data_IF_575622153022
#
_entry.id   IF_575622153022
#
_cell.length_a   1.000
_cell.length_b   1.000
_cell.length_c   1.000
_cell.angle_alpha   90.00
_cell.angle_beta   90.00
_cell.angle_gamma   90.00
#
_symmetry.space_group_name_H-M   'P 1'
#
loop_
_entity.id
_entity.type
_entity.pdbx_description
1 polymer ?
#
# COMPACT_ATOMS: atom_id res chain seq x y z
N UNK A 1 12.02 -9.39 18.08
CA UNK A 1 11.65 -7.94 18.14
C UNK A 1 10.74 -7.68 18.91
N UNK A 2 9.78 -8.49 19.71
CA UNK A 2 8.75 -8.42 20.43
C UNK A 2 9.25 -8.06 21.63
N UNK A 3 10.46 -8.62 22.02
CA UNK A 3 11.34 -8.60 23.43
C UNK A 3 11.70 -7.01 23.14
N UNK A 4 12.31 -6.30 22.12
CA UNK A 4 12.78 -5.18 22.25
C UNK A 4 11.49 -4.20 22.65
N UNK A 5 10.53 -4.08 21.60
CA UNK A 5 9.26 -2.98 22.15
C UNK A 5 9.16 -3.43 23.30
N UNK A 6 8.93 -4.54 24.66
CA UNK A 6 8.25 -4.76 25.81
C UNK A 6 9.99 -4.23 26.49
N UNK A 7 10.85 -4.49 26.76
CA UNK A 7 12.01 -3.89 27.20
C UNK A 7 12.25 -2.73 26.83
N UNK A 8 11.82 -1.61 25.66
CA UNK A 8 11.93 -0.38 25.45
C UNK A 8 10.42 0.32 26.34
N UNK A 9 9.47 -0.69 26.43
CA UNK A 9 8.29 -0.12 27.22
C UNK A 9 9.10 0.01 28.73
N UNK A 10 9.60 -0.82 29.25
CA UNK A 10 9.51 -1.25 31.04
C UNK A 10 11.07 0.20 30.74
N UNK A 11 11.76 0.18 30.14
CA UNK A 11 12.67 1.31 30.12
C UNK A 11 12.29 2.56 29.95
N UNK A 12 11.09 3.35 29.32
CA UNK A 12 10.95 4.28 29.25
C UNK A 12 9.66 4.53 30.60
N UNK A 13 9.11 3.27 31.24
CA UNK A 13 8.36 3.70 32.67
C UNK A 13 9.56 3.74 33.77
N UNK A 14 10.44 3.06 34.04
CA UNK A 14 11.64 3.40 34.72
C UNK A 14 12.01 4.92 34.41
N UNK A 15 12.37 5.64 33.64
CA UNK A 15 12.78 6.72 32.77
C UNK A 15 11.52 7.73 33.61
N UNK A 16 10.48 7.45 33.55
CA UNK A 16 9.18 8.26 33.82
C UNK A 16 9.69 8.20 35.52
N UNK A 17 9.35 7.38 35.95
CA UNK A 17 9.46 7.21 37.79
C UNK A 17 11.00 7.84 38.22
N UNK A 18 11.82 7.32 37.48
CA UNK A 18 13.19 8.33 38.29
C UNK A 18 13.16 10.02 37.92
N UNK A 19 12.62 10.28 36.67
CA UNK A 19 12.03 11.63 36.09
C UNK A 19 10.85 12.45 37.60
N UNK A 20 10.20 11.38 37.55
CA UNK A 20 8.98 12.07 38.53
C UNK A 20 9.75 12.08 39.85
N UNK A 21 10.51 11.12 40.44
CA UNK A 21 11.03 11.34 41.79
C UNK A 21 11.73 12.39 42.15
N UNK A 22 12.72 12.57 40.88
CA UNK A 22 13.56 14.31 40.90
C UNK A 22 13.11 15.00 41.33
N UNK A 23 11.72 15.40 39.90
CA UNK A 23 11.23 17.01 40.05
C UNK A 23 10.31 17.00 41.86
N UNK A 24 9.69 15.98 42.75
CA UNK A 24 9.29 15.98 43.83
C UNK A 24 10.52 16.03 44.78
N UNK A 25 11.45 15.57 44.13
CA UNK A 25 13.04 15.84 45.52
C UNK A 25 13.40 17.64 45.45
N UNK A 26 12.90 18.07 44.50
CA UNK A 26 13.08 20.16 44.41
C UNK A 26 14.90 20.15 44.15
N UNK A 27 15.55 18.95 43.23
CA UNK A 27 16.81 19.18 42.86
C UNK A 27 16.44 20.06 41.61
N UNK A 28 17.81 21.19 42.16
CA UNK A 28 17.87 22.03 40.67
C UNK A 28 17.63 21.72 39.32
N UNK A 29 16.84 22.42 38.69
CA UNK A 29 16.53 21.96 36.98
C UNK A 29 18.23 22.30 36.34
N UNK A 30 19.13 22.51 37.07
CA UNK A 30 20.67 22.30 36.43
C UNK A 30 20.39 21.20 35.54
N UNK A 31 20.34 20.97 34.52
CA UNK A 31 20.86 19.98 33.23
C UNK A 31 20.80 18.30 33.84
N UNK A 32 19.36 17.90 33.26
CA UNK A 32 19.44 16.57 33.45
C UNK A 32 20.06 15.46 32.46
N UNK A 33 21.40 15.24 33.36
CA UNK A 33 22.03 14.10 32.75
C UNK A 33 21.51 12.81 32.01
N UNK A 34 21.51 12.45 30.97
CA UNK A 34 20.78 11.48 30.98
C UNK A 34 21.08 10.26 30.99
N UNK A 35 22.53 10.33 31.94
CA UNK A 35 23.36 8.78 32.38
C UNK A 35 22.89 8.90 33.59
N UNK A 36 22.11 10.00 33.90
CA UNK A 36 21.64 10.01 35.66
C UNK A 36 20.52 9.78 35.65
N UNK A 37 19.44 9.63 34.41
CA UNK A 37 18.12 8.98 34.50
C UNK A 37 18.35 7.06 33.82
N UNK A 38 19.11 6.83 32.93
CA UNK A 38 19.21 5.53 32.50
C UNK A 38 19.99 4.79 33.63
N UNK A 39 19.61 3.81 34.41
CA UNK A 39 20.26 2.96 34.87
C UNK A 39 21.13 2.24 34.34
N UNK A 40 22.58 1.81 34.96
CA UNK A 40 23.33 0.60 34.51
C UNK A 40 22.84 -0.73 33.80
N UNK A 41 21.97 -1.50 34.64
CA UNK A 41 21.40 -2.25 33.68
C UNK A 41 20.03 -1.96 32.62
N UNK A 42 19.43 -0.80 32.44
CA UNK A 42 18.94 -0.53 31.34
C UNK A 42 19.97 -0.37 30.18
N UNK A 43 21.32 0.12 30.77
CA UNK A 43 22.07 0.79 29.50
C UNK A 43 22.49 -0.61 28.82
N UNK A 44 22.92 -1.71 29.69
CA UNK A 44 23.40 -3.17 29.49
C UNK A 44 22.75 -4.17 28.83
N UNK A 45 20.97 -3.38 29.19
CA UNK A 45 19.94 -4.37 28.00
C UNK A 45 19.95 -3.63 26.51
N UNK A 46 20.09 -2.39 26.46
CA UNK A 46 20.10 -1.45 25.34
C UNK A 46 21.66 -1.91 24.66
N UNK A 47 22.59 -2.10 25.07
CA UNK A 47 23.83 -2.63 24.62
C UNK A 47 23.75 -4.12 23.76
N UNK A 48 23.08 -4.90 24.57
CA UNK A 48 22.41 -6.27 24.30
C UNK A 48 21.63 -6.29 22.69
N UNK A 49 20.40 -5.32 22.90
CA UNK A 49 19.94 -5.29 21.75
C UNK A 49 20.58 -4.69 20.14
N UNK A 50 21.07 -3.58 20.87
CA UNK A 50 22.18 -3.00 19.61
C UNK A 50 22.96 -4.32 18.90
N UNK A 51 23.78 -5.15 20.08
CA UNK A 51 24.39 -6.06 19.15
C UNK A 51 23.44 -6.99 18.75
N UNK A 52 22.42 -7.84 18.85
CA UNK A 52 21.26 -8.61 18.30
C UNK A 52 21.22 -7.91 17.21
N UNK A 53 20.41 -6.67 17.03
CA UNK A 53 20.35 -5.99 15.74
C UNK A 53 21.42 -5.75 14.68
N UNK A 54 22.58 -5.47 15.35
CA UNK A 54 24.29 -5.28 14.65
C UNK A 54 24.53 -6.74 13.96
N UNK A 55 24.11 -7.66 14.40
CA UNK A 55 24.30 -9.15 14.23
C UNK A 55 23.56 -9.68 12.79
N UNK A 56 22.56 -9.02 12.86
CA UNK A 56 21.40 -9.27 11.30
C UNK A 56 22.22 -8.35 10.12
N UNK A 57 23.12 -9.16 9.85
CA UNK A 57 23.97 -8.27 8.80
C UNK A 57 23.93 -9.19 7.65
N UNK A 58 22.91 -9.94 7.52
CA UNK A 58 22.16 -10.96 6.46
C UNK A 58 21.34 -9.91 5.76
N UNK A 59 21.40 -10.06 4.25
CA UNK A 59 20.60 -9.08 3.25
C UNK A 59 19.32 -9.78 3.93
N UNK A 60 18.37 -8.56 3.43
CA UNK A 60 17.30 -8.76 4.34
C UNK A 60 16.18 -9.34 3.01
N UNK A 61 15.63 -10.80 3.68
CA UNK A 61 14.86 -11.96 2.90
C UNK A 61 14.13 -11.18 2.18
N UNK A 62 14.08 -11.42 0.33
CA UNK A 62 12.41 -10.98 0.12
C UNK A 62 11.56 -12.32 -0.02
N UNK A 63 11.63 -13.12 0.61
CA UNK A 63 10.48 -13.99 0.88
C UNK A 63 10.56 -14.40 2.29
N UNK A 64 9.13 -14.51 3.23
CA UNK A 64 8.96 -14.55 4.38
C UNK A 64 8.86 -16.23 4.84
N UNK A 65 8.42 -16.66 3.40
CA UNK A 65 7.85 -18.48 3.79
C UNK A 65 9.53 -19.37 2.96
N UNK A 66 10.02 -20.53 3.20
CA UNK A 66 10.89 -21.57 2.61
C UNK A 66 9.75 -22.06 1.64
N UNK A 67 10.16 -21.86 0.20
CA UNK A 67 9.30 -22.39 -0.92
C UNK A 67 10.21 -23.75 -1.09
N UNK A 68 9.23 -24.67 -1.12
CA UNK A 68 9.85 -25.86 -1.32
C UNK A 68 10.38 -26.14 -2.79
N UNK A 69 9.97 -25.37 -3.67
CA UNK A 69 9.91 -25.15 -5.23
C UNK A 69 11.05 -24.03 -5.47
N UNK A 70 12.37 -24.49 -6.10
CA UNK A 70 13.45 -23.65 -6.59
C UNK A 70 13.18 -22.68 -7.63
N UNK A 71 11.98 -22.99 -8.05
CA UNK A 71 11.43 -22.42 -9.55
C UNK A 71 10.39 -21.98 -9.52
N UNK A 72 10.11 -21.01 -8.46
CA UNK A 72 9.17 -19.97 -8.01
C UNK A 72 9.22 -18.87 -9.22
N UNK A 73 8.30 -18.28 -10.35
CA UNK A 73 8.69 -17.83 -10.89
C UNK A 73 8.66 -16.08 -10.65
N UNK A 74 7.90 -16.02 -9.26
CA UNK A 74 8.25 -14.78 -9.07
C UNK A 74 9.73 -14.61 -8.16
N UNK A 75 9.88 -15.27 -7.59
CA UNK A 75 11.09 -15.12 -7.02
C UNK A 75 12.73 -15.37 -7.84
N UNK A 76 12.41 -15.75 -8.95
CA UNK A 76 13.24 -16.05 -10.30
C UNK A 76 12.90 -14.82 -10.96
N UNK A 77 11.88 -14.44 -11.28
CA UNK A 77 11.86 -12.81 -11.66
C UNK A 77 12.51 -11.63 -10.66
N UNK A 78 12.52 -11.89 -9.55
CA UNK A 78 13.21 -11.02 -8.49
C UNK A 78 14.80 -11.20 -8.58
N UNK A 79 15.52 -11.97 -8.54
CA UNK A 79 16.75 -12.63 -9.01
C UNK A 79 17.59 -11.84 -10.11
N UNK A 80 16.32 -12.81 -11.41
CA UNK A 80 16.80 -11.77 -12.84
C UNK A 80 17.05 -10.78 -12.56
N UNK A 81 15.75 -9.74 -11.97
CA UNK A 81 16.25 -7.97 -11.73
C UNK A 81 16.98 -7.26 -10.81
N UNK A 82 17.63 -8.37 -10.00
CA UNK A 82 18.66 -7.80 -8.64
C UNK A 82 17.68 -7.15 -7.72
N UNK A 83 16.78 -7.53 -8.22
CA UNK A 83 15.80 -7.28 -6.30
C UNK A 83 16.19 -8.05 -5.18
N UNK A 84 17.04 -8.17 -4.41
CA UNK A 84 17.61 -8.78 -3.25
C UNK A 84 18.03 -7.78 -2.37
N UNK A 85 16.62 -6.42 -2.19
CA UNK A 85 17.08 -5.96 -0.87
C UNK A 85 18.42 -5.04 -0.65
N UNK A 86 19.06 -5.25 -1.60
CA UNK A 86 20.56 -4.73 -1.26
C UNK A 86 20.39 -3.42 -0.43
N UNK A 87 21.71 -2.87 0.37
CA UNK A 87 21.44 -1.87 1.31
C UNK A 87 21.11 -0.18 0.00
N UNK A 88 21.86 -0.51 -1.05
CA UNK A 88 21.79 0.22 -2.18
C UNK A 88 20.93 -0.04 -2.71
N UNK A 89 19.40 -0.56 -2.29
CA UNK A 89 18.65 -0.51 -3.17
C UNK A 89 17.52 0.40 -2.81
N UNK A 90 16.73 1.45 -3.82
CA UNK A 90 15.46 1.89 -3.42
C UNK A 90 14.22 1.42 -3.02
N UNK A 91 13.95 0.26 -3.88
CA UNK A 91 13.01 -0.28 -4.11
C UNK A 91 13.34 -1.76 -2.92
N UNK A 92 12.15 -1.79 -2.01
CA UNK A 92 12.57 -3.34 -1.59
C UNK A 92 11.10 -4.13 -1.36
N UNK A 93 10.93 -5.51 -1.83
CA UNK A 93 10.70 -6.78 -2.48
C UNK A 93 10.44 -7.55 -1.28
N UNK A 94 9.04 -7.59 -0.70
CA UNK A 94 8.82 -8.83 0.20
C UNK A 94 7.88 -9.52 -0.08
N UNK A 95 7.79 -10.68 -0.71
CA UNK A 95 7.00 -12.06 -1.22
C UNK A 95 6.18 -12.75 -0.38
N UNK A 96 5.48 -12.90 -0.01
CA UNK A 96 4.49 -13.24 1.39
C UNK A 96 3.76 -14.73 0.14
N UNK A 97 3.96 -15.61 0.17
CA UNK A 97 3.08 -16.84 -0.86
C UNK A 97 2.24 -17.11 0.74
N UNK A 98 1.44 -16.56 0.99
CA UNK A 98 0.37 -16.83 2.28
C UNK A 98 -0.67 -16.03 1.90
N UNK A 99 -1.98 -16.16 1.97
CA UNK A 99 -2.96 -15.30 2.21
C UNK A 99 -2.77 -14.07 3.65
N UNK A 100 -3.06 -13.31 3.74
CA UNK A 100 -2.64 -12.35 5.10
C UNK A 100 -3.75 -13.45 6.19
N UNK A 101 -3.02 -13.58 6.78
CA UNK A 101 -3.90 -13.97 8.46
C UNK A 101 -2.76 -13.74 9.68
N UNK A 102 -3.76 -13.57 10.71
CA UNK A 102 -3.05 -12.64 11.94
C UNK A 102 -2.23 -13.28 12.64
N UNK A 103 -1.52 -14.63 12.28
CA UNK A 103 -0.64 -15.52 12.43
C UNK A 103 1.04 -15.17 12.23
N UNK A 104 0.52 -14.90 10.58
CA UNK A 104 2.03 -14.08 9.55
C UNK A 104 2.32 -12.70 9.53
N UNK A 105 0.97 -12.07 9.44
CA UNK A 105 1.13 -10.52 10.07
C UNK A 105 -0.09 -10.26 10.83
N UNK A 106 0.34 -9.67 11.62
CA UNK A 106 -0.79 -9.54 12.77
C UNK A 106 -1.52 -8.19 12.55
N UNK A 107 -2.72 -8.22 10.99
CA UNK A 107 -3.33 -7.46 10.32
C UNK A 107 -4.37 -8.11 10.03
N UNK A 108 -5.42 -7.86 10.10
CA UNK A 108 -6.60 -8.28 9.35
C UNK A 108 -6.32 -7.64 7.72
N UNK A 109 -6.80 -8.60 7.00
CA UNK A 109 -6.46 -8.34 5.56
C UNK A 109 -6.94 -6.80 5.07
N UNK A 110 -7.95 -6.46 5.63
CA UNK A 110 -8.55 -4.61 5.07
C UNK A 110 -7.94 -3.58 5.95
N UNK A 111 -7.41 -3.83 6.90
CA UNK A 111 -6.29 -3.43 7.50
C UNK A 111 -5.19 -2.76 7.02
N UNK A 112 -4.31 -4.51 6.72
CA UNK A 112 -3.01 -4.24 5.32
C UNK A 112 -3.10 -3.64 4.30
N UNK A 113 -4.46 -3.57 3.33
CA UNK A 113 -4.84 -3.04 2.36
C UNK A 113 -4.86 -1.30 2.80
N UNK A 114 -5.82 -1.25 3.95
CA UNK A 114 -5.87 -0.10 3.98
C UNK A 114 -4.53 1.03 4.67
N UNK A 115 -3.38 0.48 4.90
CA UNK A 115 -2.12 0.95 5.70
C UNK A 115 -1.37 0.99 4.08
N UNK A 116 -1.53 0.61 2.99
CA UNK A 116 -0.95 0.84 1.81
C UNK A 116 -1.29 2.29 1.04
N UNK A 117 0.10 2.63 0.45
CA UNK A 117 -0.65 3.98 -0.17
C UNK A 117 -1.08 3.27 -1.49
N UNK A 118 -0.80 2.24 -2.44
CA UNK A 118 -0.78 2.17 -3.70
C UNK A 118 -1.02 1.00 -4.10
N UNK A 119 -1.82 -0.21 -4.64
CA UNK A 119 -1.74 -0.97 -4.98
C UNK A 119 -1.87 -1.54 -6.60
N UNK A 120 -1.91 -2.16 -7.13
CA UNK A 120 -0.80 -2.26 -8.38
C UNK A 120 -1.46 -3.78 -8.80
N UNK A 121 -2.44 -3.47 -9.65
CA UNK A 121 -3.05 -4.96 -10.44
C UNK A 121 -2.60 -4.64 -12.07
N UNK A 122 -1.79 -5.08 -12.55
CA UNK A 122 -1.44 -4.92 -13.86
C UNK A 122 -1.85 -6.45 -15.11
N UNK A 123 -2.72 -6.76 -14.71
CA UNK A 123 -3.46 -8.09 -14.76
C UNK A 123 -3.87 -8.00 -16.53
N UNK A 124 -3.68 -8.81 -17.49
CA UNK A 124 -3.72 -10.13 -18.79
C UNK A 124 -5.25 -10.35 -18.33
N UNK A 125 -5.46 -10.75 -17.52
CA UNK A 125 -7.13 -11.54 -17.49
C UNK A 125 -7.65 -11.46 -16.13
N UNK A 126 -8.77 -10.77 -16.11
CA UNK A 126 -9.55 -10.70 -14.85
C UNK A 126 -10.54 -9.89 -15.23
N UNK A 127 -11.85 -11.16 -15.50
CA UNK A 127 -13.23 -10.89 -15.82
C UNK A 127 -13.78 -9.32 -15.07
N UNK A 128 -13.50 -8.64 -13.39
CA UNK A 128 -13.82 -7.78 -13.04
C UNK A 128 -13.17 -7.21 -12.61
N UNK A 129 -11.70 -8.06 -11.71
CA UNK A 129 -11.24 -7.52 -10.54
C UNK A 129 -11.72 -7.11 -9.52
N UNK A 130 -12.07 -7.80 -8.12
CA UNK A 130 -12.48 -7.98 -7.04
C UNK A 130 -11.18 -6.79 -5.84
N UNK A 131 -10.61 -7.49 -6.24
CA UNK A 131 -9.16 -7.29 -5.49
C UNK A 131 -9.07 -5.20 -5.42
N UNK A 132 -8.95 -5.05 -6.55
CA UNK A 132 -9.01 -3.18 -7.13
C UNK A 132 -9.96 -2.58 -6.70
N UNK A 133 -11.15 -3.46 -6.26
CA UNK A 133 -13.08 -2.24 -6.17
C UNK A 133 -12.46 -2.72 -4.49
N UNK A 134 -12.40 -3.76 -4.29
CA UNK A 134 -12.22 -3.53 -2.56
C UNK A 134 -10.76 -2.32 -2.35
N UNK A 135 -9.85 -2.31 -2.75
CA UNK A 135 -9.06 -1.48 -2.68
C UNK A 135 -9.54 -0.32 -2.71
N UNK A 136 -10.17 0.44 -3.88
CA UNK A 136 -11.15 1.72 -3.87
C UNK A 136 -11.81 2.06 -2.65
N UNK A 137 -12.90 0.75 -1.97
CA UNK A 137 -13.72 0.81 -1.23
C UNK A 137 -12.74 1.62 0.35
N UNK A 138 -11.72 0.74 0.52
CA UNK A 138 -11.05 1.31 1.89
C UNK A 138 -10.25 2.37 1.56
N UNK A 139 -10.62 3.48 0.16
CA UNK A 139 -9.41 4.64 0.21
C UNK A 139 -8.06 4.51 -0.68
N UNK A 140 -7.89 3.27 -0.94
CA UNK A 140 -6.47 3.09 -1.19
C UNK A 140 -5.85 3.05 -2.93
N UNK A 141 -5.26 3.73 -3.27
CA UNK A 141 -5.72 4.23 -4.76
C UNK A 141 -4.60 2.70 -5.30
N UNK A 142 -4.95 2.70 -6.56
CA UNK A 142 -5.46 1.79 -7.46
C UNK A 142 -4.44 1.78 -8.78
N UNK A 143 -3.39 1.60 -9.56
CA UNK A 143 -3.16 1.36 -10.72
C UNK A 143 -3.77 -0.43 -11.32
N UNK A 144 -4.31 -0.10 -12.21
CA UNK A 144 -5.72 -1.26 -12.56
C UNK A 144 -5.27 -1.07 -14.38
N UNK A 145 -5.19 -2.20 -14.71
CA UNK A 145 -5.69 -2.49 -16.18
C UNK A 145 -6.63 -2.58 -16.92
N UNK A 146 -6.50 -1.57 -18.10
CA UNK A 146 -8.12 -1.43 -18.81
C UNK A 146 -8.86 -2.66 -19.41
N UNK A 147 -7.55 -3.66 -19.21
CA UNK A 147 -8.17 -5.09 -19.66
C UNK A 147 -8.97 -6.09 -18.67
N UNK A 148 -8.81 -5.19 -17.16
CA UNK A 148 -9.78 -5.83 -16.38
C UNK A 148 -11.47 -5.13 -16.55
N UNK A 149 -12.10 -5.79 -15.70
CA UNK A 149 -13.30 -5.64 -16.41
C UNK A 149 -13.69 -4.04 -15.60
N UNK A 150 -13.52 -4.10 -14.16
CA UNK A 150 -13.29 -2.73 -13.36
C UNK A 150 -12.54 -1.66 -14.06
N UNK A 151 -11.31 -2.28 -14.62
CA UNK A 151 -10.85 -0.96 -15.61
C UNK A 151 -11.35 -0.23 -16.57
N UNK A 152 -12.17 -1.47 -17.23
CA UNK A 152 -13.06 -0.94 -18.61
C UNK A 152 -14.14 -0.22 -18.26
N UNK A 153 -14.46 -0.74 -17.13
CA UNK A 153 -16.04 0.18 -16.13
C UNK A 153 -15.41 1.96 -15.79
N UNK A 154 -14.73 1.34 -15.06
CA UNK A 154 -13.74 2.90 -14.86
C UNK A 154 -13.56 3.69 -15.65
N UNK A 155 -12.74 3.16 -17.18
CA UNK A 155 -12.75 4.14 -18.54
C UNK A 155 -13.82 4.53 -18.79
N UNK A 156 -14.92 3.73 -19.37
CA UNK A 156 -16.32 4.17 -19.62
C UNK A 156 -17.21 5.16 -18.80
N UNK A 157 -16.88 4.87 -17.53
CA UNK A 157 -17.41 6.09 -16.52
C UNK A 157 -16.86 7.37 -16.99
N UNK A 158 -15.35 7.56 -16.89
CA UNK A 158 -14.96 8.55 -17.80
C UNK A 158 -15.45 9.10 -19.13
N UNK A 159 -15.87 8.29 -19.97
CA UNK A 159 -15.74 8.91 -21.14
C UNK A 159 -17.25 9.46 -21.30
N UNK A 160 -18.40 8.85 -20.05
CA UNK A 160 -19.41 9.57 -20.15
C UNK A 160 -19.40 10.91 -19.51
N UNK A 161 -18.56 11.55 -19.03
CA UNK A 161 -18.81 12.81 -18.07
C UNK A 161 -17.92 13.64 -19.41
N UNK A 162 -16.78 13.20 -20.05
CA UNK A 162 -16.00 14.06 -20.89
C UNK A 162 -17.24 14.62 -22.39
N UNK A 163 -18.18 14.21 -22.50
CA UNK A 163 -19.85 14.34 -23.59
C UNK A 163 -20.28 15.44 -22.37
N UNK A 164 -20.26 15.76 -21.63
CA UNK A 164 -21.54 16.63 -21.39
C UNK A 164 -20.91 18.09 -20.48
N UNK A 165 -19.42 18.22 -20.69
CA UNK A 165 -19.45 19.91 -20.45
C UNK A 165 -17.82 20.16 -21.79
N UNK A 166 -18.27 20.50 -22.52
CA UNK A 166 -17.20 21.95 -23.13
C UNK A 166 -16.23 21.34 -24.01
N UNK A 167 -16.24 21.91 -25.34
CA UNK A 167 -15.21 22.36 -26.60
C UNK A 167 -13.99 22.34 -26.13
N UNK A 168 -13.54 21.28 -27.16
CA UNK A 168 -11.94 21.81 -27.65
C UNK A 168 -10.69 22.84 -27.23
N UNK A 169 -9.93 22.10 -26.18
CA UNK A 169 -8.90 22.43 -26.29
C UNK A 169 -7.84 21.30 -26.64
N UNK A 170 -7.15 20.98 -28.14
CA UNK A 170 -6.03 20.55 -27.91
C UNK A 170 -4.81 21.28 -28.26
N UNK A 171 -4.45 21.06 -26.75
CA UNK A 171 -3.47 21.04 -25.95
C UNK A 171 -3.00 20.21 -24.84
N UNK A 172 -1.91 19.59 -24.63
CA UNK A 172 -1.13 18.82 -23.80
C UNK A 172 -2.02 18.14 -22.56
N UNK A 173 -2.35 17.21 -22.60
CA UNK A 173 -2.09 16.09 -21.77
C UNK A 173 -3.43 16.33 -20.35
N UNK A 174 -4.58 16.87 -20.42
CA UNK A 174 -5.18 17.19 -19.50
C UNK A 174 -6.06 15.83 -18.70
N UNK A 175 -5.85 15.12 -18.94
CA UNK A 175 -6.12 13.70 -18.42
C UNK A 175 -5.27 12.63 -17.67
N UNK A 176 -4.20 13.81 -17.36
CA UNK A 176 -3.19 13.29 -16.39
C UNK A 176 -3.44 13.41 -15.00
N UNK A 177 -4.72 13.28 -14.34
CA UNK A 177 -5.24 13.58 -12.61
C UNK A 177 -5.98 13.06 -12.25
N UNK A 178 -6.19 11.92 -11.35
CA UNK A 178 -6.19 12.01 -10.40
C UNK A 178 -7.60 11.70 -9.84
N UNK A 179 -9.09 12.17 -10.03
CA UNK A 179 -9.72 12.03 -9.72
C UNK A 179 -10.62 11.17 -9.31
N UNK A 180 -10.31 9.58 -9.33
CA UNK A 180 -10.90 9.09 -8.86
C UNK A 180 -9.77 8.11 -7.84
N UNK A 181 -8.44 8.16 -7.95
CA UNK A 181 -7.29 7.51 -7.50
C UNK A 181 -7.45 6.08 -7.45
N UNK A 182 -7.83 5.90 -9.17
CA UNK A 182 -7.44 5.31 -9.63
C UNK A 182 -7.04 5.47 -11.34
N UNK A 183 -5.71 4.55 -11.94
CA UNK A 183 -4.96 5.19 -12.51
C UNK A 183 -5.29 3.69 -13.42
N UNK A 184 -5.21 4.33 -14.88
CA UNK A 184 -5.65 3.03 -15.51
C UNK A 184 -4.08 2.93 -16.86
N UNK A 185 -3.98 1.32 -16.76
CA UNK A 185 -2.98 1.26 -17.40
C UNK A 185 -3.66 0.36 -18.53
N UNK A 186 -3.15 0.97 -19.86
CA UNK A 186 -3.20 -0.01 -21.39
C UNK A 186 -2.33 -1.11 -21.53
N UNK A 187 -2.83 -1.97 -21.50
CA UNK A 187 -2.19 -3.33 -21.73
C UNK A 187 -2.03 -3.70 -23.23
N UNK A 188 -2.56 -3.47 -23.99
CA UNK A 188 -2.71 -3.37 -25.28
C UNK A 188 -1.51 -3.54 -26.22
N UNK A 189 -0.81 -2.24 -25.83
CA UNK A 189 0.55 -1.65 -26.39
C UNK A 189 1.50 -2.90 -26.38
N UNK A 190 2.65 -2.40 -26.68
CA UNK A 190 3.87 -3.07 -26.54
C UNK A 190 4.43 -3.33 -24.83
N UNK A 191 4.72 -4.64 -24.91
CA UNK A 191 5.22 -4.82 -23.37
C UNK A 191 6.35 -3.98 -22.42
N UNK A 192 7.32 -3.31 -23.75
CA UNK A 192 8.08 -2.27 -22.83
C UNK A 192 7.40 -0.97 -22.53
N UNK A 193 6.81 -0.54 -23.41
CA UNK A 193 6.25 0.42 -22.94
C UNK A 193 4.69 0.34 -21.98
N UNK A 194 4.41 -0.80 -21.88
CA UNK A 194 3.50 -1.44 -20.65
C UNK A 194 4.23 -1.19 -19.25
N UNK A 195 5.45 -1.73 -19.53
CA UNK A 195 6.25 -1.77 -18.49
C UNK A 195 6.75 -0.05 -17.79
N UNK A 196 7.02 0.54 -18.59
CA UNK A 196 7.65 2.36 -18.37
C UNK A 196 6.38 2.72 -18.39
N UNK A 197 4.97 2.56 -18.30
CA UNK A 197 4.31 3.32 -18.37
C UNK A 197 3.91 3.05 -16.54
N UNK A 198 3.79 1.78 -16.30
CA UNK A 198 3.47 1.61 -14.70
C UNK A 198 4.44 2.28 -14.21
N UNK A 199 5.83 1.84 -14.31
CA UNK A 199 7.05 2.91 -13.77
C UNK A 199 6.83 4.33 -13.67
N UNK A 200 6.27 4.65 -14.42
CA UNK A 200 6.35 6.27 -14.30
C UNK A 200 5.17 6.63 -13.72
N UNK A 201 3.72 6.08 -13.63
CA UNK A 201 2.69 6.40 -12.69
C UNK A 201 2.87 6.07 -11.30
N UNK A 202 3.66 4.93 -10.56
CA UNK A 202 4.15 4.79 -9.91
C UNK A 202 5.61 5.72 -8.91
N UNK A 203 6.19 6.65 -9.85
CA UNK A 203 7.36 7.28 -9.81
C UNK A 203 6.09 8.68 -10.07
N UNK A 204 5.60 8.77 -10.48
CA UNK A 204 4.59 10.06 -10.23
C UNK A 204 3.64 10.46 -8.75
N UNK A 205 3.37 8.91 -8.49
CA UNK A 205 2.57 8.82 -6.92
C UNK A 205 3.88 9.15 -5.97
N UNK A 206 5.05 8.62 -5.94
CA UNK A 206 5.52 8.70 -4.92
C UNK A 206 6.46 9.96 -4.98
N UNK A 207 6.40 11.03 -5.67
CA UNK A 207 6.49 12.76 -6.13
C UNK A 207 5.32 13.66 -5.23
N UNK A 208 4.06 12.90 -4.96
CA UNK A 208 3.02 13.55 -3.97
C UNK A 208 3.63 13.84 -2.80
N UNK A 209 2.90 14.94 -2.28
CA UNK A 209 2.95 15.44 -0.95
C UNK A 209 2.55 14.39 -0.27
N UNK A 210 2.00 15.00 1.28
CA UNK A 210 1.32 14.17 1.92
C UNK A 210 -0.25 14.74 1.95
N UNK A 211 -0.48 16.07 1.91
CA UNK A 211 -1.53 16.64 1.34
C UNK A 211 -2.56 15.95 0.37
N UNK A 212 -1.25 15.87 -0.97
CA UNK A 212 -2.05 15.38 -2.39
C UNK A 212 -2.53 13.71 -2.08
N UNK A 213 -1.26 13.00 -1.18
CA UNK A 213 -1.80 11.64 -1.03
C UNK A 213 -3.16 11.71 -0.15
N UNK A 214 -3.37 12.29 0.48
CA UNK A 214 -4.69 12.15 1.66
C UNK A 214 -5.71 12.42 0.55
N UNK A 215 -5.59 14.06 -0.42
CA UNK A 215 -6.84 14.10 -1.14
C UNK A 215 -7.01 12.81 -2.35
N UNK A 216 -5.94 12.48 -2.85
CA UNK A 216 -5.86 11.22 -3.09
C UNK A 216 -7.06 10.04 -3.06
N UNK A 217 -6.45 9.90 -1.28
CA UNK A 217 -7.35 8.27 -0.67
C UNK A 217 -8.42 9.45 -0.47
N UNK A 218 -9.12 10.16 -0.14
CA UNK A 218 -10.48 10.98 0.35
C UNK A 218 -11.24 10.65 -0.96
N UNK A 219 -10.67 10.84 -2.43
CA UNK A 219 -11.36 10.92 -3.68
C UNK A 219 -11.34 9.31 -3.94
N UNK A 220 -10.57 8.35 -3.94
CA UNK A 220 -10.75 7.18 -4.18
C UNK A 220 -11.61 6.54 -3.10
N UNK A 221 -11.85 6.54 -1.53
CA UNK A 221 -13.20 6.73 -0.97
C UNK A 221 -14.35 7.01 -1.52
N UNK A 222 -14.69 8.01 -2.03
CA UNK A 222 -15.78 9.00 -2.29
C UNK A 222 -16.21 8.27 -3.87
N UNK A 223 -14.91 7.72 -4.64
CA UNK A 223 -15.59 6.73 -5.52
C UNK A 223 -16.06 5.12 -5.30
N UNK A 224 -15.77 4.62 -3.93
CA UNK A 224 -16.66 3.52 -3.62
C UNK A 224 -18.29 3.62 -3.61
N UNK A 225 -18.95 4.74 -4.11
CA UNK A 225 -20.01 4.47 -4.26
C UNK A 225 -20.84 3.52 -6.06
N UNK A 226 -19.80 3.71 -6.79
CA UNK A 226 -19.56 3.20 -7.80
C UNK A 226 -19.70 1.58 -7.87
N UNK A 227 -18.72 1.09 -6.96
CA UNK A 227 -19.26 -0.53 -6.54
C UNK A 227 -19.99 -0.92 -6.25
N UNK A 228 -20.51 0.08 -5.42
CA UNK A 228 -21.80 -0.58 -4.58
C UNK A 228 -23.24 -1.00 -4.86
N UNK A 229 -23.31 -1.67 -4.67
CA UNK A 229 -24.54 -2.53 -5.31
C UNK A 229 -25.57 -1.93 -5.38
N UNK A 230 -26.10 -0.56 -4.15
CA UNK A 230 -27.29 -0.09 -4.75
C UNK A 230 -27.11 0.64 -5.87
N UNK A 231 -25.67 0.72 -6.83
CA UNK A 231 -25.64 1.28 -8.10
C UNK A 231 -25.78 0.18 -9.25
N UNK A 232 -24.70 -0.55 -9.11
CA UNK A 232 -25.21 -1.94 -9.73
C UNK A 232 -26.17 -2.62 -10.11
N UNK A 233 -27.09 -2.73 -9.11
CA UNK A 233 -28.10 -3.71 -9.06
C UNK A 233 -29.07 -3.09 -10.35
N UNK A 234 -28.93 -1.65 -10.76
CA UNK A 234 -29.98 -1.07 -11.81
C UNK A 234 -29.57 -1.87 -13.89
N UNK A 235 -28.17 -2.43 -13.38
CA UNK A 235 -28.19 -3.63 -14.79
C UNK A 235 -28.71 -4.74 -14.39
N UNK A 236 -29.00 -5.28 -13.64
CA UNK A 236 -29.49 -6.94 -13.52
C UNK A 236 -31.36 -6.20 -13.63
N UNK A 237 -31.57 -5.58 -13.14
CA UNK A 237 -33.06 -5.05 -12.88
C UNK A 237 -33.27 -4.87 -15.11
N UNK A 238 -32.63 -4.14 -15.50
CA UNK A 238 -32.13 -3.70 -17.14
C UNK A 238 -31.99 -5.22 -17.34
N UNK A 239 -31.40 -5.90 -17.39
CA UNK A 239 -31.67 -7.14 -18.22
C UNK A 239 -32.80 -7.79 -17.81
N UNK A 240 -33.37 -8.05 -16.49
CA UNK A 240 -34.82 -8.84 -16.19
C UNK A 240 -35.87 -8.40 -17.15
N UNK A 241 -35.91 -6.96 -17.08
CA UNK A 241 -37.07 -6.17 -18.20
C UNK A 241 -36.71 -6.26 -19.69
N UNK A 242 -35.64 -6.55 -19.90
CA UNK A 242 -35.36 -7.03 -21.28
C UNK A 242 -35.40 -8.17 -21.43
N UNK A 243 -35.37 -9.40 -20.84
CA UNK A 243 -35.81 -10.89 -20.66
C UNK A 243 -37.42 -11.31 -20.75
N UNK A 244 -38.00 -10.06 -19.89
CA UNK A 244 -39.26 -10.22 -19.82
C UNK A 244 -40.01 -9.54 -21.12
N UNK A 245 -39.73 -8.60 -21.39
CA UNK A 245 -39.69 -8.51 -23.26
C UNK A 245 -39.82 -8.79 -24.18
N UNK A 246 -38.83 -10.00 -24.21
CA UNK A 246 -38.66 -11.08 -25.19
C UNK A 246 -39.30 -12.18 -24.59
N UNK A 247 -40.92 -12.22 -25.33
CA UNK A 247 -41.63 -13.57 -25.35
C UNK A 247 -40.64 -14.68 -25.97
N UNK A 248 -40.55 -15.82 -24.88
CA UNK A 248 -39.70 -17.28 -25.71
C UNK A 248 -41.20 -18.33 -25.87
#
# INVERSE_FOLDING_TARGET
MLDLKLNSSHIIQLLKQNLFNRLCQGQESGQLLLNELVDTDAMILLRRFQQQLLNVQQSSPITTHIIKNDNCPILQALRENNLLNQNSSHVKVLFLPEYLRSTSIPLAYTNFIRGADLAVFPTLFEPFSYSAAECVCVGTSVIVSKMSGFGEMCSSLHKNKTNRTINKIETDNIWNNNQIGVEIVDRTIQYQQQVERIADMMIQRLKLNKEDRIDGRNRTSQNAVFVDWSVQIKRYIEAYMLAMQKEW
#
